data_IF_419721513064
#
_entry.id   IF_419721513064
#
_cell.length_a   1.000
_cell.length_b   1.000
_cell.length_c   1.000
_cell.angle_alpha   90.00
_cell.angle_beta   90.00
_cell.angle_gamma   90.00
#
_symmetry.space_group_name_H-M   'P 1'
#
loop_
_entity.id
_entity.type
_entity.pdbx_description
1 polymer ?
#
# COMPACT_ATOMS: atom_id res chain seq x y z
N UNK A 1 10.96 23.54 -1.30
CA UNK A 1 10.53 22.12 -1.12
C UNK A 1 9.04 21.74 -1.09
N UNK A 2 9.48 20.73 -1.47
CA UNK A 2 8.27 19.96 -2.77
C UNK A 2 6.91 19.24 -1.69
N UNK A 3 6.00 19.98 -1.05
CA UNK A 3 5.22 20.08 -0.31
C UNK A 3 4.84 18.44 -0.54
N UNK A 4 4.28 18.41 -1.51
CA UNK A 4 3.42 16.91 -1.91
C UNK A 4 4.48 15.30 -1.83
N UNK A 5 5.84 15.85 -1.97
CA UNK A 5 6.76 14.72 -1.47
C UNK A 5 6.46 14.54 -0.07
N UNK A 6 6.77 15.84 0.69
CA UNK A 6 6.44 15.09 2.32
C UNK A 6 5.10 14.06 2.54
N UNK A 7 4.45 15.19 2.30
CA UNK A 7 2.54 14.48 2.58
C UNK A 7 3.16 12.93 1.94
N UNK A 8 3.45 12.47 0.65
CA UNK A 8 3.72 11.23 0.48
C UNK A 8 4.77 10.63 1.50
N UNK A 9 5.48 11.24 1.68
CA UNK A 9 6.54 10.10 2.54
C UNK A 9 5.81 10.30 4.00
N UNK A 10 5.14 10.80 4.58
CA UNK A 10 4.24 11.10 6.11
C UNK A 10 3.06 9.72 5.32
N UNK A 11 2.54 9.98 4.59
CA UNK A 11 1.20 8.58 4.47
C UNK A 11 2.06 7.69 3.78
N UNK A 12 3.23 7.27 3.07
CA UNK A 12 4.22 6.10 3.30
C UNK A 12 4.69 5.79 4.64
N UNK A 13 4.54 6.33 5.24
CA UNK A 13 5.32 5.93 6.88
C UNK A 13 4.04 5.22 7.48
N UNK A 14 2.70 6.19 7.43
CA UNK A 14 1.61 5.47 8.21
C UNK A 14 0.89 4.16 7.62
N UNK A 15 1.24 4.22 6.26
CA UNK A 15 0.41 2.87 5.33
C UNK A 15 1.46 2.16 6.05
N UNK A 16 3.11 1.76 5.98
CA UNK A 16 4.21 0.78 6.72
C UNK A 16 3.91 0.69 7.79
N UNK A 17 3.30 1.29 8.72
CA UNK A 17 3.06 1.29 10.14
C UNK A 17 1.93 0.34 10.93
N UNK A 18 0.82 0.86 9.95
CA UNK A 18 -0.23 0.01 9.85
C UNK A 18 -0.35 -1.42 9.26
N UNK A 19 0.31 -1.31 8.52
CA UNK A 19 0.17 -2.75 7.54
C UNK A 19 1.28 -3.74 7.19
N UNK A 20 1.71 -4.06 8.19
CA UNK A 20 2.97 -5.19 8.15
C UNK A 20 2.87 -6.13 7.62
N UNK A 21 3.15 -6.66 7.06
CA UNK A 21 3.38 -7.81 5.92
C UNK A 21 3.10 -7.42 4.23
N UNK A 22 3.67 -6.07 4.69
CA UNK A 22 2.91 -5.66 2.90
C UNK A 22 4.67 -4.99 2.57
N UNK A 23 5.05 -4.94 1.83
CA UNK A 23 6.16 -3.65 0.79
C UNK A 23 5.08 -3.06 0.33
N UNK A 24 5.21 -1.27 0.76
CA UNK A 24 4.47 -0.39 -0.23
C UNK A 24 5.53 0.94 -0.24
N UNK A 25 4.95 1.08 -1.35
CA UNK A 25 6.24 2.33 -1.97
C UNK A 25 5.15 3.13 -2.92
N UNK A 26 5.62 4.36 -3.30
CA UNK A 26 4.99 5.01 -4.38
C UNK A 26 5.58 5.11 -5.57
N UNK A 27 4.48 4.48 -7.12
CA UNK A 27 5.95 4.47 -7.91
C UNK A 27 6.33 5.16 -8.44
N UNK A 28 7.54 5.64 -9.60
CA UNK A 28 7.98 6.24 -10.32
C UNK A 28 7.89 6.23 -11.74
N UNK A 29 7.26 6.73 -12.49
CA UNK A 29 7.20 7.05 -14.27
C UNK A 29 8.05 6.64 -14.73
N UNK A 30 8.21 6.66 -15.94
CA UNK A 30 9.65 6.78 -16.86
C UNK A 30 9.93 8.59 -16.59
N UNK A 31 8.91 9.56 -16.59
CA UNK A 31 8.96 10.88 -16.81
C UNK A 31 9.69 11.27 -15.47
N UNK A 32 9.80 10.63 -14.35
CA UNK A 32 10.29 10.87 -13.02
C UNK A 32 9.03 11.27 -11.77
N UNK A 33 7.96 11.75 -12.47
CA UNK A 33 6.90 11.95 -12.08
C UNK A 33 5.97 10.38 -10.95
N UNK A 34 5.38 10.63 -9.85
CA UNK A 34 4.91 9.98 -9.34
C UNK A 34 3.66 9.31 -9.69
N UNK A 35 3.95 7.91 -9.57
CA UNK A 35 2.73 7.24 -10.03
C UNK A 35 1.50 6.44 -9.38
N UNK A 36 1.50 5.48 -9.27
CA UNK A 36 0.22 4.58 -8.44
C UNK A 36 1.23 4.45 -6.82
N UNK A 37 0.17 4.07 -5.62
CA UNK A 37 0.62 3.91 -4.89
C UNK A 37 0.47 2.09 -4.48
N UNK A 38 1.46 1.21 -4.38
CA UNK A 38 1.55 0.12 -4.71
C UNK A 38 1.82 -0.49 -3.43
N UNK A 39 1.20 -1.37 -3.06
CA UNK A 39 1.83 -2.76 -2.48
C UNK A 39 2.07 -4.45 -2.77
N UNK A 40 2.75 -4.99 -1.82
CA UNK A 40 3.32 -6.14 -2.42
C UNK A 40 3.19 -7.06 -1.41
N UNK A 41 2.19 -8.29 -1.25
CA UNK A 41 2.18 -8.86 -0.57
C UNK A 41 3.38 -9.94 0.21
N UNK A 42 4.17 -9.74 1.54
CA UNK A 42 5.39 -10.37 1.79
C UNK A 42 4.85 -11.28 2.58
N UNK A 43 4.04 -11.15 3.57
CA UNK A 43 3.60 -12.13 4.36
C UNK A 43 2.12 -12.53 3.99
N UNK A 44 1.99 -13.60 3.29
CA UNK A 44 0.82 -14.70 2.84
C UNK A 44 -0.43 -14.25 4.05
N UNK A 45 0.14 -14.41 5.00
CA UNK A 45 -1.09 -14.36 6.18
C UNK A 45 -2.02 -13.40 6.20
N UNK A 46 -1.41 -11.81 5.83
CA UNK A 46 -1.94 -10.84 6.04
C UNK A 46 -3.02 -10.16 4.84
N UNK A 47 -2.58 -11.13 3.76
CA UNK A 47 -3.69 -11.06 2.81
C UNK A 47 -3.53 -11.61 1.63
N UNK A 48 -4.58 -11.44 0.44
CA UNK A 48 -4.71 -12.56 -0.56
C UNK A 48 -4.53 -12.28 -1.66
N UNK A 49 -4.05 -11.36 -2.45
CA UNK A 49 -3.92 -10.57 -3.55
C UNK A 49 -2.56 -10.60 -3.06
N UNK A 50 -1.58 -10.67 -4.67
CA UNK A 50 -0.36 -10.59 -4.21
C UNK A 50 0.05 -8.54 -4.84
N UNK A 51 -0.21 -8.14 -5.17
CA UNK A 51 0.00 -6.82 -5.48
C UNK A 51 -1.15 -5.67 -5.80
N UNK A 52 -1.35 -4.80 -4.77
CA UNK A 52 -2.62 -3.53 -5.23
C UNK A 52 -1.86 -2.53 -5.57
N UNK A 53 -2.50 -1.81 -6.40
CA UNK A 53 -1.94 -0.91 -7.28
C UNK A 53 -3.34 0.48 -7.34
N UNK A 54 -3.21 1.76 -6.59
CA UNK A 54 -3.80 2.65 -6.61
C UNK A 54 -4.02 3.93 -6.69
N UNK A 55 -4.82 4.92 -7.49
CA UNK A 55 -4.08 6.30 -7.31
C UNK A 55 -3.49 7.18 -6.19
N UNK A 56 -4.49 6.82 -5.08
CA UNK A 56 -4.04 7.77 -3.50
C UNK A 56 -4.24 6.44 -2.68
N UNK A 57 -3.76 6.79 -1.20
CA UNK A 57 -2.90 6.62 0.01
C UNK A 57 -4.27 5.91 0.06
N UNK A 58 -5.32 6.48 0.48
CA UNK A 58 -6.68 6.41 1.01
C UNK A 58 -7.30 4.82 0.37
N UNK A 59 -6.99 4.72 -0.64
CA UNK A 59 -8.02 3.74 -1.66
C UNK A 59 -6.86 2.32 -1.63
N UNK A 60 -5.65 2.80 -1.20
CA UNK A 60 -4.90 1.35 -0.74
C UNK A 60 -5.18 1.20 0.35
N UNK A 61 -5.41 1.97 1.08
CA UNK A 61 -5.45 2.08 2.84
C UNK A 61 -6.84 0.84 2.91
N UNK A 62 -7.70 1.47 2.01
CA UNK A 62 -9.12 0.73 1.73
C UNK A 62 -8.70 -0.38 1.69
N UNK A 63 -8.24 -0.99 0.48
CA UNK A 63 -7.72 -2.40 0.02
C UNK A 63 -7.39 -3.09 0.67
N UNK A 64 -5.65 -2.64 1.57
CA UNK A 64 -5.26 -3.24 2.75
C UNK A 64 -6.17 -4.03 3.22
N UNK A 65 -7.28 -3.32 4.14
CA UNK A 65 -7.98 -3.60 4.96
C UNK A 65 -8.87 -4.98 4.22
N UNK A 66 -9.66 -4.86 3.46
CA UNK A 66 -9.93 -5.88 2.73
C UNK A 66 -9.48 -6.96 2.33
N UNK A 67 -7.92 -6.65 2.02
CA UNK A 67 -7.03 -8.24 2.17
C UNK A 67 -7.13 -8.73 3.41
N UNK A 68 -7.03 -8.15 4.55
CA UNK A 68 -6.93 -8.44 5.88
C UNK A 68 -8.29 -9.48 6.21
N UNK A 69 -9.15 -8.57 5.87
CA UNK A 69 -10.66 -9.36 6.22
C UNK A 69 -10.77 -10.58 5.41
N UNK A 70 -10.27 -10.62 4.16
CA UNK A 70 -9.96 -11.91 3.63
C UNK A 70 -9.21 -13.05 3.93
N UNK A 71 -8.04 -12.34 4.16
CA UNK A 71 -7.20 -13.34 4.84
C UNK A 71 -7.66 -14.08 5.79
N UNK A 72 -8.68 -12.94 6.97
CA UNK A 72 -8.97 -13.95 8.03
C UNK A 72 -10.33 -15.03 7.89
N UNK A 73 -11.15 -14.54 6.90
CA UNK A 73 -11.20 -15.52 6.47
C UNK A 73 -11.30 -17.30 6.15
N UNK A 74 -10.17 -17.15 5.45
CA UNK A 74 -9.37 -18.33 4.53
C UNK A 74 -8.46 -18.91 5.57
N UNK A 75 -8.05 -18.39 6.41
CA UNK A 75 -7.97 -18.83 7.66
C UNK A 75 -8.79 -19.53 9.00
N UNK A 76 -10.14 -19.34 9.01
CA UNK A 76 -10.85 -20.12 9.34
C UNK A 76 -11.70 -21.03 8.90
#
# INVERSE_FOLDING_TARGET
MNTQMQVDEQELGRLRADFEGWRIWRAVKQDGRLGEWVASLHDPRVGVEPTLMYPTAPLLRAALLRQAERAQARNR
#
